data_IF_646925066359
#
_entry.id   IF_646925066359
#
_cell.length_a   1.000
_cell.length_b   1.000
_cell.length_c   1.000
_cell.angle_alpha   90.00
_cell.angle_beta   90.00
_cell.angle_gamma   90.00
#
_symmetry.space_group_name_H-M   'P 1'
#
loop_
_entity.id
_entity.type
_entity.pdbx_description
1 polymer ?
#
# COMPACT_ATOMS: atom_id res chain seq x y z
N UNK A 1 13.64 13.08 4.87
CA UNK A 1 13.51 11.57 5.24
C UNK A 1 13.05 10.67 4.16
N UNK A 2 12.95 9.91 3.59
CA UNK A 2 12.51 8.93 3.08
C UNK A 2 11.18 7.76 3.80
N UNK A 3 9.95 8.00 3.49
CA UNK A 3 9.18 7.21 3.78
C UNK A 3 9.58 6.19 3.66
N UNK A 4 9.67 4.80 4.45
CA UNK A 4 9.15 2.98 3.95
C UNK A 4 8.02 2.72 3.42
N UNK A 5 7.90 2.20 2.84
CA UNK A 5 6.55 1.49 2.21
C UNK A 5 6.96 -0.10 2.09
N UNK A 6 6.23 -0.50 2.83
CA UNK A 6 6.09 -2.19 2.89
C UNK A 6 4.79 -2.67 2.01
N UNK A 7 5.06 -3.38 1.11
CA UNK A 7 3.72 -3.59 0.28
C UNK A 7 3.97 -5.25 0.85
N UNK A 8 2.91 -5.86 1.63
CA UNK A 8 2.65 -7.19 2.14
C UNK A 8 1.20 -7.65 0.66
N UNK A 9 2.71 -9.00 0.14
CA UNK A 9 1.97 -9.29 -0.84
C UNK A 9 2.28 -10.80 -0.38
N UNK A 10 0.62 -10.96 0.68
CA UNK A 10 -0.24 -12.08 1.48
C UNK A 10 -1.37 -11.95 1.23
N UNK A 11 -2.38 -13.06 1.02
CA UNK A 11 -3.36 -13.22 1.43
C UNK A 11 -4.48 -13.55 -0.92
N UNK A 12 -5.53 -13.08 -0.47
CA UNK A 12 -6.00 -13.97 -1.96
C UNK A 12 -7.15 -12.69 -2.07
N UNK A 13 -7.16 -12.24 -3.45
CA UNK A 13 -7.79 -11.13 -3.78
C UNK A 13 -9.58 -11.77 -4.77
N UNK A 14 -10.53 -11.72 -4.25
CA UNK A 14 -11.62 -12.84 -4.84
C UNK A 14 -11.06 -14.18 -5.94
N UNK A 15 -11.09 -14.25 -6.68
CA UNK A 15 -10.64 -15.40 -7.85
C UNK A 15 -8.95 -15.50 -7.77
N UNK A 16 -8.06 -14.16 -7.53
CA UNK A 16 -7.07 -13.66 -7.74
C UNK A 16 -6.35 -14.44 -6.54
N UNK A 17 -5.35 -15.50 -6.49
CA UNK A 17 -4.53 -15.39 -5.70
C UNK A 17 -2.66 -15.08 -6.27
N UNK A 18 -1.88 -15.39 -5.14
CA UNK A 18 -0.52 -15.07 -5.20
C UNK A 18 0.07 -15.89 -6.28
N UNK A 19 0.49 -15.31 -7.78
CA UNK A 19 0.63 -15.95 -8.60
C UNK A 19 0.18 -16.13 -10.21
N UNK A 20 -1.28 -15.39 -9.61
CA UNK A 20 -1.89 -15.02 -10.64
C UNK A 20 -1.08 -13.89 -11.73
N UNK A 21 -1.04 -13.65 -12.87
CA UNK A 21 -0.53 -13.05 -13.74
C UNK A 21 -1.03 -11.26 -13.24
N UNK A 22 -2.53 -11.28 -13.33
CA UNK A 22 -2.86 -9.60 -13.15
C UNK A 22 -2.67 -8.99 -11.54
N UNK A 23 -2.48 -10.13 -10.54
CA UNK A 23 -1.79 -9.69 -9.47
C UNK A 23 -0.97 -9.28 -9.22
N UNK A 24 0.24 -10.08 -9.72
CA UNK A 24 1.61 -9.97 -9.82
C UNK A 24 1.91 -8.49 -10.32
N UNK A 25 1.09 -8.42 -11.67
CA UNK A 25 1.15 -7.25 -12.32
C UNK A 25 1.10 -6.26 -11.49
N UNK A 26 -0.42 -6.17 -10.77
CA UNK A 26 -0.21 -5.14 -9.94
C UNK A 26 0.54 -4.69 -8.74
N UNK A 27 1.42 -5.42 -8.05
CA UNK A 27 2.02 -5.48 -7.02
C UNK A 27 3.33 -4.57 -7.79
N UNK A 28 4.07 -5.21 -9.13
CA UNK A 28 4.82 -4.59 -9.76
C UNK A 28 4.45 -3.06 -10.25
N UNK A 29 3.18 -3.05 -10.99
CA UNK A 29 3.10 -1.66 -11.25
C UNK A 29 3.00 -0.58 -9.94
N UNK A 30 2.27 -1.14 -8.81
CA UNK A 30 2.08 0.22 -7.32
C UNK A 30 3.58 0.14 -7.02
N UNK A 31 4.61 -0.83 -7.05
CA UNK A 31 6.03 -0.69 -6.43
C UNK A 31 6.43 0.01 -7.41
N UNK A 32 6.89 -0.24 -8.93
CA UNK A 32 7.35 0.86 -9.57
C UNK A 32 6.89 2.21 -9.30
N UNK A 33 5.73 2.12 -9.63
CA UNK A 33 4.76 4.02 -9.27
C UNK A 33 5.24 4.27 -8.19
N UNK A 34 5.78 3.99 -6.91
CA UNK A 34 5.57 4.43 -5.66
C UNK A 34 7.81 5.03 -5.33
N UNK A 35 8.54 3.56 -5.96
CA UNK A 35 9.49 4.16 -6.57
C UNK A 35 10.12 5.07 -7.13
N UNK A 36 9.35 5.48 -8.27
CA UNK A 36 9.29 6.32 -9.35
C UNK A 36 9.23 7.91 -8.47
N UNK A 37 8.08 7.37 -8.21
CA UNK A 37 7.47 8.51 -6.69
C UNK A 37 8.70 9.49 -6.23
N UNK A 38 9.00 11.16 -6.39
CA UNK A 38 9.78 12.22 -6.26
C UNK A 38 9.51 13.16 -5.72
N UNK A 39 9.97 13.65 -4.61
CA UNK A 39 9.83 15.18 -4.03
C UNK A 39 10.06 16.10 -4.86
N UNK A 40 9.89 17.60 -4.41
CA UNK A 40 9.77 18.50 -5.00
C UNK A 40 11.30 18.84 -5.60
N UNK A 41 11.97 18.44 -4.69
CA UNK A 41 13.74 18.47 -4.88
C UNK A 41 14.62 16.81 -5.90
N UNK A 42 13.32 16.57 -6.48
CA UNK A 42 13.68 15.31 -7.01
C UNK A 42 14.65 14.26 -6.52
N UNK A 43 14.93 14.05 -5.60
CA UNK A 43 15.00 12.76 -4.44
C UNK A 43 14.16 12.02 -4.62
N UNK A 44 13.86 10.76 -4.26
CA UNK A 44 13.15 9.56 -3.97
C UNK A 44 12.27 9.61 -2.65
N UNK A 45 10.69 9.69 -3.19
CA UNK A 45 10.18 10.16 -1.81
C UNK A 45 9.98 8.74 -1.28
N UNK A 46 10.33 7.80 -1.47
CA UNK A 46 9.50 6.12 -0.57
C UNK A 46 10.98 5.60 -1.11
N UNK A 47 11.45 4.54 0.10
CA UNK A 47 11.98 3.09 -0.32
C UNK A 47 10.77 2.17 -0.09
N UNK A 48 10.89 1.71 -0.82
CA UNK A 48 9.77 0.07 -1.33
C UNK A 48 9.92 -0.40 -1.08
N UNK A 49 9.61 -1.88 -0.46
CA UNK A 49 9.71 -3.04 -0.17
C UNK A 49 8.63 -4.21 -0.53
N UNK A 50 8.44 -4.79 -1.28
CA UNK A 50 7.54 -5.96 -1.52
C UNK A 50 8.05 -7.43 -0.60
N UNK A 51 7.14 -7.61 0.23
CA UNK A 51 7.27 -8.83 1.45
C UNK A 51 5.93 -9.58 1.94
N UNK A 52 6.31 -11.01 2.23
CA UNK A 52 5.33 -11.98 2.21
C UNK A 52 4.63 -11.61 3.31
N UNK A 53 4.83 -10.93 4.57
CA UNK A 53 4.05 -11.79 5.52
C UNK A 53 4.08 -10.09 6.17
N UNK A 54 3.07 -9.58 7.42
CA UNK A 54 2.60 -8.56 7.99
C UNK A 54 3.84 -8.49 8.96
N UNK A 55 4.77 -9.54 9.49
CA UNK A 55 5.55 -9.40 10.53
C UNK A 55 6.98 -9.50 9.70
N UNK A 56 7.32 -9.62 7.99
CA UNK A 56 8.31 -8.94 7.56
C UNK A 56 8.39 -7.35 7.30
N UNK A 57 6.89 -7.12 7.24
CA UNK A 57 7.14 -5.78 6.94
C UNK A 57 7.02 -4.87 8.71
N UNK A 58 6.67 -5.27 9.26
CA UNK A 58 6.51 -4.43 10.44
C UNK A 58 7.99 -4.98 11.24
N UNK A 59 9.30 -5.71 10.96
CA UNK A 59 10.27 -6.02 11.39
C UNK A 59 11.34 -4.46 10.68
N UNK A 60 10.67 -3.90 9.32
CA UNK A 60 11.89 -3.01 8.67
C UNK A 60 10.71 -1.92 8.86
N UNK A 61 9.65 -1.28 9.10
CA UNK A 61 9.02 -0.16 9.35
C UNK A 61 9.05 0.29 10.25
N UNK A 62 9.22 1.90 10.59
CA UNK A 62 9.22 2.46 11.81
C UNK A 62 8.26 3.58 11.68
N UNK A 63 8.30 3.94 12.97
CA UNK A 63 7.27 5.22 13.07
C UNK A 63 7.01 6.21 12.04
N UNK A 64 5.84 6.12 11.61
CA UNK A 64 5.74 7.07 9.99
C UNK A 64 5.70 6.48 8.92
N UNK A 65 5.86 5.83 9.07
CA UNK A 65 5.74 4.55 7.51
C UNK A 65 4.93 3.79 7.26
N UNK A 66 4.77 3.37 6.29
CA UNK A 66 3.65 2.97 5.39
C UNK A 66 3.55 1.51 5.42
N UNK A 67 2.60 0.96 5.61
CA UNK A 67 2.43 -0.40 5.43
C UNK A 67 0.70 -1.24 4.32
N UNK A 68 0.76 -1.04 3.14
CA UNK A 68 -0.11 -1.52 2.21
C UNK A 68 -0.45 -3.43 1.96
N UNK A 69 -1.36 -3.82 2.37
CA UNK A 69 -2.02 -4.91 2.11
C UNK A 69 -2.92 -4.99 0.80
N UNK A 70 -2.54 -5.66 -0.39
CA UNK A 70 -2.82 -5.43 -1.27
C UNK A 70 -4.34 -6.96 -1.46
N UNK A 71 -4.64 -7.63 -0.27
CA UNK A 71 -5.90 -8.25 -0.37
C UNK A 71 -6.28 -7.93 0.19
N UNK A 72 -8.47 -8.43 -0.18
CA UNK A 72 -9.26 -8.39 0.83
C UNK A 72 -9.13 -9.11 2.05
N UNK A 73 -8.70 -10.68 2.28
CA UNK A 73 -8.58 -11.23 2.99
C UNK A 73 -7.29 -10.71 4.12
N UNK A 74 -6.96 -9.57 4.21
CA UNK A 74 -5.79 -8.99 4.95
C UNK A 74 -6.83 -7.56 6.18
N UNK A 75 -7.82 -7.86 5.51
CA UNK A 75 -8.59 -6.80 6.36
C UNK A 75 -8.54 -6.87 8.21
N UNK A 76 -8.74 -7.62 8.35
CA UNK A 76 -8.82 -7.86 10.25
C UNK A 76 -7.33 -8.05 10.76
N UNK A 77 -5.95 -8.24 9.77
CA UNK A 77 -4.85 -7.86 10.22
C UNK A 77 -4.69 -6.68 10.11
N UNK A 78 -5.23 -6.04 8.88
CA UNK A 78 -4.47 -4.78 8.97
C UNK A 78 -5.33 -3.87 9.74
N UNK A 79 -6.54 -4.04 10.26
CA UNK A 79 -6.95 -3.59 11.54
C UNK A 79 -6.59 -3.76 12.91
N UNK A 80 -5.77 -4.89 13.09
CA UNK A 80 -4.86 -5.40 14.18
C UNK A 80 -3.59 -4.47 14.16
N UNK A 81 -3.18 -4.29 12.70
CA UNK A 81 -2.01 -3.26 12.74
C UNK A 81 -2.19 -1.86 13.10
N UNK A 82 -3.03 -1.81 12.65
CA UNK A 82 -3.33 0.13 12.87
C UNK A 82 -4.22 -0.11 14.09
N UNK A 83 -4.87 -0.79 14.65
CA UNK A 83 -4.76 -0.45 16.35
C UNK A 83 -3.13 -1.11 17.07
N UNK A 84 -2.40 -1.64 16.55
CA UNK A 84 -1.08 -1.85 18.01
C UNK A 84 -0.03 -1.29 17.41
N UNK A 85 -0.02 -0.39 16.19
CA UNK A 85 0.54 0.41 15.73
C UNK A 85 0.24 1.53 14.70
N UNK A 86 0.00 3.07 16.13
CA UNK A 86 -1.07 3.52 15.80
C UNK A 86 -0.24 4.63 14.53
N UNK A 87 0.95 4.41 14.85
CA UNK A 87 2.08 5.57 13.93
C UNK A 87 2.61 5.11 12.45
N UNK A 88 2.27 4.13 12.57
CA UNK A 88 1.87 3.85 11.19
C UNK A 88 0.77 3.59 10.22
N UNK A 89 1.23 4.02 9.17
CA UNK A 89 -0.16 4.22 7.94
C UNK A 89 -0.62 3.10 7.27
N UNK A 90 -1.49 2.12 8.00
CA UNK A 90 -2.03 1.36 7.02
C UNK A 90 -3.15 1.77 5.54
N UNK A 91 -2.71 0.90 4.84
CA UNK A 91 -3.46 1.13 3.97
C UNK A 91 -3.95 -0.02 2.89
N UNK A 92 -5.14 -0.59 2.65
CA UNK A 92 -5.57 -2.01 1.99
C UNK A 92 -6.23 -1.34 0.95
N UNK A 93 -5.92 -2.43 -0.06
CA UNK A 93 -6.38 -2.07 -1.07
C UNK A 93 -7.31 -3.79 -1.54
N UNK A 94 -8.60 -3.40 -1.14
CA UNK A 94 -9.74 -3.99 -1.22
C UNK A 94 -10.49 -4.25 -2.06
N UNK A 95 -10.41 -3.50 -3.79
CA UNK A 95 -11.60 -3.29 -4.64
C UNK A 95 -12.59 -3.04 -4.45
N UNK A 96 -13.20 -2.65 -3.24
CA UNK A 96 -14.63 -2.72 -2.92
C UNK A 96 -14.74 -1.44 -1.74
N UNK A 97 -14.93 -0.57 -1.66
CA UNK A 97 -15.33 0.43 -1.20
C UNK A 97 -15.57 0.31 0.51
N UNK A 98 -14.79 0.34 1.12
CA UNK A 98 -15.38 0.41 3.20
C UNK A 98 -16.45 1.50 3.67
N UNK A 99 -16.97 0.32 4.80
CA UNK A 99 -18.03 1.15 5.21
C UNK A 99 -17.54 2.31 6.65
N UNK A 100 -16.24 2.83 6.41
CA UNK A 100 -16.07 3.81 7.53
C UNK A 100 -14.64 4.55 6.91
N UNK A 101 -14.94 5.79 7.12
CA UNK A 101 -14.13 6.97 6.69
C UNK A 101 -13.25 6.39 5.31
N UNK A 102 -13.63 6.89 3.94
CA UNK A 102 -13.38 6.40 2.64
C UNK A 102 -12.27 7.66 2.20
N UNK A 103 -11.76 8.00 1.84
CA UNK A 103 -11.14 8.71 0.83
C UNK A 103 -12.13 8.12 -0.91
N UNK A 104 -13.18 8.85 -1.33
CA UNK A 104 -13.26 8.15 -2.44
C UNK A 104 -12.70 8.58 -3.72
N UNK A 105 -11.88 7.19 -4.24
CA UNK A 105 -10.90 7.27 -5.73
C UNK A 105 -11.67 6.55 -6.96
N UNK A 106 -12.49 7.51 -7.63
CA UNK A 106 -13.05 6.91 -9.11
C UNK A 106 -12.00 6.49 -9.81
N UNK A 107 -12.52 5.14 -10.14
CA UNK A 107 -11.68 4.44 -11.18
C UNK A 107 -10.80 4.95 -12.12
N UNK A 108 -11.36 6.46 -12.49
CA UNK A 108 -10.31 7.19 -13.79
C UNK A 108 -9.55 8.10 -12.78
N UNK A 109 -8.76 7.73 -11.68
CA UNK A 109 -8.00 8.36 -10.91
C UNK A 109 -6.65 7.01 -11.14
N UNK A 110 -6.95 6.24 -11.26
CA UNK A 110 -5.56 5.53 -11.66
C UNK A 110 -5.33 5.33 -13.12
N UNK A 111 -5.76 6.62 -13.99
CA UNK A 111 -4.94 6.98 -15.23
C UNK A 111 -4.36 8.61 -14.64
N UNK A 112 -4.55 8.96 -13.57
CA UNK A 112 -3.68 10.19 -13.10
C UNK A 112 -2.49 9.90 -11.65
N UNK A 113 -1.84 9.85 -12.01
CA UNK A 113 0.19 9.28 -10.96
C UNK A 113 -0.22 10.11 -9.57
N UNK A 114 -0.38 11.64 -10.24
CA UNK A 114 -0.18 12.86 -9.45
C UNK A 114 -1.10 12.27 -8.15
N UNK A 115 -2.40 12.38 -8.31
CA UNK A 115 -3.58 12.44 -7.45
C UNK A 115 -3.64 11.08 -6.52
N UNK A 116 -2.89 10.02 -6.81
CA UNK A 116 -2.55 8.74 -6.01
C UNK A 116 -1.25 9.05 -5.06
N UNK A 117 -0.26 9.83 -5.64
CA UNK A 117 0.91 10.44 -4.82
C UNK A 117 0.42 11.29 -3.95
N UNK A 118 -0.45 12.04 -4.23
CA UNK A 118 -0.85 13.17 -3.08
C UNK A 118 -1.32 12.23 -2.11
N UNK A 119 -2.74 11.27 -2.13
CA UNK A 119 -3.34 10.39 -0.76
C UNK A 119 -2.36 9.62 -0.61
N UNK A 120 -1.35 9.48 -0.77
CA UNK A 120 -0.64 8.23 -0.50
C UNK A 120 0.32 8.74 0.60
N UNK A 121 1.21 9.80 0.11
CA UNK A 121 2.25 10.20 0.82
C UNK A 121 2.09 11.30 1.50
N UNK A 122 1.04 12.60 1.14
CA UNK A 122 0.85 13.53 1.95
C UNK A 122 -0.61 13.87 2.49
N UNK A 123 -1.74 12.90 2.13
CA UNK A 123 -2.52 13.07 3.37
C UNK A 123 -2.29 12.73 4.72
#
# INVERSE_FOLDING_TARGET
>A
MRTRVAIVNAGHWGNLREGDDDYTSLVEKLEESLKKAKRTDDQPAADVRVVRSTDEALAWLYNRDVIIYISRGMTDEAKKVAAEHPRIRVILFTGLVPDGEVIFVSKTWVYSSEQIRNVVLFG
#
